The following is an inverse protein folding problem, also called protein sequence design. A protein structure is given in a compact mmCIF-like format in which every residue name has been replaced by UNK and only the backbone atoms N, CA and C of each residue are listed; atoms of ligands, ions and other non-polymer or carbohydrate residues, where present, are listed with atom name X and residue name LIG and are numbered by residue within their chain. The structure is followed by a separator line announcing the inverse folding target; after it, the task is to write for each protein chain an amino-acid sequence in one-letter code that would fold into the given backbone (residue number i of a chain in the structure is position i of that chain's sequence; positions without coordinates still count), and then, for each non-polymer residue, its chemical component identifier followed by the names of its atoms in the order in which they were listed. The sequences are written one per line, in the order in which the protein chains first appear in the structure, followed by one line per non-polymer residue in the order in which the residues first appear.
data_IF_542372800175
#
_entry.id   IF_542372800175
#
_cell.length_a   1.000
_cell.length_b   1.000
_cell.length_c   1.000
_cell.angle_alpha   90.00
_cell.angle_beta   90.00
_cell.angle_gamma   90.00
#
_symmetry.space_group_name_H-M   'P 1'
#
loop_
_entity.id
_entity.type
_entity.pdbx_description
1 polymer ?
#
# COMPACT_ATOMS: atom_id res chain seq x y z
N UNK A 1 -3.89 32.64 11.10
CA UNK A 1 -3.65 31.42 11.85
C UNK A 1 -4.78 30.29 11.01
N UNK A 2 -4.48 29.62 10.35
CA UNK A 2 -5.16 28.39 9.65
C UNK A 2 -5.73 27.16 10.32
N UNK A 3 -6.99 27.27 10.01
CA UNK A 3 -7.89 26.17 10.96
C UNK A 3 -6.79 24.83 10.11
N UNK A 4 -6.50 24.90 8.88
CA UNK A 4 -6.31 23.18 8.65
C UNK A 4 -5.29 22.41 9.30
N UNK A 5 -4.73 23.79 10.00
CA UNK A 5 -3.25 22.56 10.69
C UNK A 5 -3.60 21.99 11.80
N UNK A 6 -4.63 22.68 12.30
CA UNK A 6 -5.39 21.76 13.80
C UNK A 6 -6.14 20.61 13.35
N UNK A 7 -7.06 20.84 12.23
CA UNK A 7 -7.19 19.21 11.67
C UNK A 7 -5.89 18.37 11.47
N UNK A 8 -5.35 18.23 11.47
CA UNK A 8 -4.18 17.53 10.66
C UNK A 8 -3.37 17.11 11.93
N UNK A 9 -3.53 17.81 13.18
CA UNK A 9 -2.63 17.02 14.09
C UNK A 9 -3.47 16.30 14.69
N UNK A 10 -5.21 16.32 14.84
CA UNK A 10 -5.88 15.79 15.45
C UNK A 10 -5.72 14.67 14.68
N UNK A 11 -5.77 14.01 13.39
CA UNK A 11 -5.58 12.92 12.17
C UNK A 11 -4.42 12.45 13.22
N UNK A 12 -2.84 12.87 13.05
CA UNK A 12 -2.15 12.27 13.61
C UNK A 12 -1.88 11.56 15.10
N UNK A 13 -2.89 12.78 16.05
CA UNK A 13 -3.07 12.09 17.40
C UNK A 13 -4.10 11.16 17.73
N UNK A 14 -4.67 11.06 16.64
CA UNK A 14 -6.09 9.76 16.55
C UNK A 14 -5.03 8.45 16.32
N UNK A 15 -4.42 8.66 14.97
CA UNK A 15 -3.71 7.84 14.79
C UNK A 15 -2.74 7.11 15.15
N UNK A 16 -2.00 7.77 16.50
CA UNK A 16 -0.78 7.42 17.79
C UNK A 16 -1.42 6.93 18.88
N UNK A 17 -2.63 6.87 19.37
CA UNK A 17 -3.58 6.97 20.75
C UNK A 17 -4.53 6.10 20.83
N UNK A 18 -4.78 4.79 20.53
CA UNK A 18 -5.60 4.01 20.99
C UNK A 18 -6.44 4.24 21.94
N UNK A 19 -7.40 5.00 22.25
CA UNK A 19 -7.47 5.33 23.40
C UNK A 19 -8.85 6.02 23.33
N UNK A 20 -10.30 5.05 23.74
CA UNK A 20 -11.43 5.70 23.95
C UNK A 20 -11.23 7.48 24.29
N UNK A 21 -12.31 8.04 23.91
CA UNK A 21 -12.99 9.13 25.08
C UNK A 21 -14.33 9.29 26.11
N UNK A 22 -13.47 8.45 27.03
CA UNK A 22 -14.94 8.57 27.66
C UNK A 22 -15.11 10.29 28.35
N UNK A 23 -16.76 10.68 28.11
CA UNK A 23 -17.09 12.00 28.63
C UNK A 23 -16.43 13.17 29.06
N UNK A 24 -17.27 14.18 27.94
CA UNK A 24 -17.65 15.60 28.26
C UNK A 24 -18.50 15.46 29.73
N UNK A 25 -17.81 16.61 30.58
CA UNK A 25 -19.00 16.94 31.60
C UNK A 25 -19.89 18.51 31.22
N UNK A 26 -21.17 18.13 31.03
CA UNK A 26 -22.16 19.19 31.49
C UNK A 26 -22.69 19.21 32.77
N UNK A 27 -22.79 20.34 33.22
CA UNK A 27 -23.03 21.45 34.45
C UNK A 27 -24.81 20.90 34.39
N UNK A 28 -25.16 20.74 36.24
CA UNK A 28 -25.90 20.85 36.69
C UNK A 28 -27.01 20.63 36.43
N UNK A 29 -28.98 20.32 37.59
CA UNK A 29 -28.61 19.74 39.34
C UNK A 29 -29.75 19.43 39.86
N UNK A 30 -29.73 19.18 41.15
CA UNK A 30 -30.67 18.89 41.71
C UNK A 30 -30.95 17.33 42.13
N UNK A 31 -31.51 17.56 44.05
CA UNK A 31 -32.02 17.02 44.71
C UNK A 31 -31.78 14.89 44.64
N UNK A 32 -31.06 14.60 46.12
CA UNK A 32 -31.29 13.90 46.79
C UNK A 32 -33.21 14.09 47.16
N UNK A 33 -33.63 12.49 47.99
CA UNK A 33 -32.88 11.40 48.60
C UNK A 33 -33.60 10.03 49.06
N UNK A 34 -32.95 8.93 48.98
CA UNK A 34 -32.76 7.74 50.18
C UNK A 34 -33.89 6.77 49.29
N UNK A 35 -33.63 5.43 49.45
CA UNK A 35 -34.28 4.61 49.93
C UNK A 35 -33.14 3.31 50.38
N UNK A 36 -32.93 2.36 50.98
CA UNK A 36 -32.05 1.29 51.96
C UNK A 36 -32.52 -0.07 50.74
N UNK A 37 -31.29 -0.91 51.26
CA UNK A 37 -30.94 -2.37 51.41
C UNK A 37 -31.86 -3.29 50.70
N UNK A 38 -31.53 -4.15 49.83
CA UNK A 38 -31.10 -5.74 50.11
C UNK A 38 -29.96 -6.50 49.74
N UNK A 39 -29.48 -7.07 50.33
CA UNK A 39 -28.38 -8.14 49.67
C UNK A 39 -29.37 -9.53 49.85
N UNK A 40 -29.15 -9.92 48.54
CA UNK A 40 -28.73 -11.71 48.68
C UNK A 40 -27.76 -12.19 47.69
N UNK A 41 -27.19 -12.94 47.71
CA UNK A 41 -26.06 -13.86 47.15
C UNK A 41 -26.41 -14.75 46.83
N UNK A 42 -26.82 -15.10 45.63
CA UNK A 42 -26.59 -16.56 44.75
C UNK A 42 -25.78 -16.40 43.48
N UNK A 43 -24.53 -18.01 43.93
CA UNK A 43 -23.16 -17.83 43.13
C UNK A 43 -23.61 -19.06 41.86
N UNK A 44 -23.28 -18.83 40.71
CA UNK A 44 -22.74 -19.73 39.42
C UNK A 44 -22.12 -19.50 38.64
N UNK A 45 -20.56 -18.82 38.53
CA UNK A 45 -19.76 -18.92 37.50
C UNK A 45 -19.84 -18.78 36.36
N UNK A 46 -19.89 -17.01 35.98
CA UNK A 46 -18.86 -16.61 34.97
C UNK A 46 -17.89 -17.02 34.54
N UNK A 47 -17.13 -17.27 33.31
CA UNK A 47 -15.89 -17.16 32.67
C UNK A 47 -15.25 -15.49 32.68
N UNK A 48 -14.01 -15.57 33.58
CA UNK A 48 -13.33 -14.26 33.12
C UNK A 48 -12.82 -14.03 31.77
N UNK A 49 -13.64 -13.58 31.01
CA UNK A 49 -12.78 -12.54 30.09
C UNK A 49 -11.43 -12.24 30.16
N UNK A 50 -10.23 -12.39 29.72
CA UNK A 50 -8.96 -12.20 30.30
C UNK A 50 -8.63 -11.04 29.76
N UNK A 51 -8.60 -9.53 30.18
CA UNK A 51 -8.10 -8.38 29.91
C UNK A 51 -6.99 -8.22 29.50
N UNK A 52 -6.72 -8.28 28.10
CA UNK A 52 -5.69 -8.40 27.94
C UNK A 52 -4.37 -6.39 27.85
N UNK A 53 -3.66 -6.72 28.88
CA UNK A 53 -2.66 -5.54 29.20
C UNK A 53 -1.69 -5.64 28.12
N UNK A 54 -1.26 -4.85 27.51
CA UNK A 54 0.00 -4.95 26.79
C UNK A 54 1.49 -4.75 27.23
N UNK A 55 2.60 -6.04 27.03
CA UNK A 55 3.96 -5.94 27.81
C UNK A 55 4.04 -4.86 27.56
N UNK A 56 4.48 -3.65 28.16
CA UNK A 56 5.56 -2.68 28.22
C UNK A 56 7.00 -3.44 27.91
N UNK A 57 7.62 -3.44 26.81
CA UNK A 57 9.16 -3.89 26.81
C UNK A 57 9.52 -3.44 24.97
N UNK A 58 9.53 -2.35 25.10
CA UNK A 58 10.92 -2.13 24.21
C UNK A 58 12.00 -2.35 23.66
N UNK A 59 12.30 -3.26 22.73
CA UNK A 59 13.72 -3.07 22.62
C UNK A 59 14.02 -2.70 21.01
N UNK A 60 14.95 -2.39 20.25
CA UNK A 60 15.36 -1.33 19.24
C UNK A 60 15.07 -0.33 19.26
N UNK A 61 15.28 0.83 19.56
CA UNK A 61 16.16 1.68 18.94
C UNK A 61 17.19 2.23 17.87
N UNK A 62 16.57 1.46 16.39
CA UNK A 62 17.61 1.94 15.42
C UNK A 62 17.35 2.85 14.71
N UNK A 63 17.79 4.05 14.10
CA UNK A 63 18.10 5.02 14.08
C UNK A 63 17.68 5.72 12.78
N UNK A 64 17.25 6.81 12.87
CA UNK A 64 16.32 7.57 11.70
C UNK A 64 17.69 7.53 10.93
N UNK A 65 17.64 6.74 9.71
CA UNK A 65 18.76 7.70 8.33
C UNK A 65 17.61 8.64 7.66
N UNK A 66 18.56 9.54 7.79
CA UNK A 66 17.36 11.20 6.95
C UNK A 66 18.37 10.54 5.57
N UNK A 67 17.70 10.42 4.58
CA UNK A 67 18.93 10.37 3.12
C UNK A 67 19.38 11.82 2.50
N UNK A 68 20.22 11.97 2.28
CA UNK A 68 21.29 12.97 2.25
C UNK A 68 21.01 13.38 0.36
N UNK A 69 20.42 14.38 -0.14
CA UNK A 69 20.18 15.30 -1.41
C UNK A 69 21.60 15.28 -2.25
N UNK A 70 21.82 14.63 -3.67
CA UNK A 70 22.35 15.28 -4.19
C UNK A 70 21.51 15.89 -5.89
N UNK A 71 22.13 17.04 -6.09
CA UNK A 71 21.43 17.99 -7.60
C UNK A 71 21.67 17.30 -8.73
N UNK A 72 21.06 17.43 -9.56
CA UNK A 72 21.10 18.53 -10.92
C UNK A 72 20.05 17.89 -12.21
N UNK A 73 19.72 18.46 -13.49
CA UNK A 73 19.17 19.17 -14.67
C UNK A 73 18.42 18.11 -15.03
N UNK A 74 17.57 18.73 -16.24
CA UNK A 74 16.61 18.60 -16.68
C UNK A 74 16.75 18.00 -18.16
N UNK A 75 15.58 16.84 -18.42
CA UNK A 75 14.98 17.08 -20.17
C UNK A 75 15.75 16.06 -21.21
N UNK A 76 15.23 15.15 -21.67
CA UNK A 76 15.38 14.92 -22.98
C UNK A 76 14.36 13.33 -23.19
N UNK A 77 13.05 13.86 -23.87
CA UNK A 77 12.59 12.94 -24.08
C UNK A 77 12.65 11.59 -25.71
N UNK A 78 13.24 10.40 -24.91
CA UNK A 78 13.23 9.16 -25.64
C UNK A 78 12.66 7.93 -24.46
N UNK A 79 12.47 7.04 -24.78
CA UNK A 79 12.62 5.51 -24.15
C UNK A 79 14.28 4.71 -23.56
N UNK A 80 15.13 6.05 -22.63
CA UNK A 80 15.97 6.00 -22.69
C UNK A 80 16.45 4.86 -21.68
N UNK A 81 16.12 3.80 -21.86
CA UNK A 81 16.91 2.12 -21.06
C UNK A 81 17.81 2.36 -20.35
N UNK A 82 18.93 2.62 -21.43
CA UNK A 82 20.32 2.60 -20.71
C UNK A 82 20.43 3.62 -19.63
N UNK A 83 19.72 4.81 -19.76
CA UNK A 83 20.12 6.21 -18.31
C UNK A 83 19.24 5.35 -16.95
N UNK A 84 18.28 4.67 -17.23
CA UNK A 84 17.29 4.00 -16.13
C UNK A 84 18.06 3.14 -15.63
N UNK A 85 18.56 2.30 -16.28
CA UNK A 85 19.24 0.83 -15.89
C UNK A 85 20.81 1.59 -15.36
N UNK A 86 21.11 2.64 -15.42
CA UNK A 86 22.20 3.12 -14.83
C UNK A 86 21.25 3.88 -13.50
N UNK A 87 20.75 4.41 -13.32
CA UNK A 87 20.02 4.94 -12.26
C UNK A 87 19.76 3.99 -11.29
N UNK A 88 19.64 2.78 -11.50
CA UNK A 88 18.83 1.37 -10.83
C UNK A 88 20.38 0.98 -10.17
N UNK A 89 21.28 0.38 -10.92
CA UNK A 89 22.73 0.51 -11.04
C UNK A 89 23.19 1.25 -9.78
N UNK A 90 23.42 2.36 -9.82
CA UNK A 90 23.54 3.82 -8.76
C UNK A 90 23.07 3.25 -7.39
N UNK A 91 21.65 3.10 -7.16
CA UNK A 91 20.99 2.74 -6.49
C UNK A 91 21.63 1.61 -5.23
N UNK A 92 21.45 0.80 -6.08
CA UNK A 92 22.28 -0.40 -5.52
C UNK A 92 23.93 0.05 -5.13
N UNK A 93 24.95 0.94 -5.53
CA UNK A 93 26.10 0.74 -5.02
C UNK A 93 25.66 2.14 -3.71
N UNK A 94 24.81 2.91 -3.98
CA UNK A 94 24.43 3.49 -3.01
C UNK A 94 24.54 2.71 -1.52
N UNK A 95 23.64 1.98 -1.50
CA UNK A 95 22.73 0.83 -0.46
C UNK A 95 24.16 0.04 -0.02
N UNK A 96 24.93 -0.62 -1.07
CA UNK A 96 26.28 -1.12 -0.65
C UNK A 96 27.32 -0.38 0.07
N UNK A 97 27.06 1.02 -0.16
CA UNK A 97 28.26 1.94 0.48
C UNK A 97 27.93 2.31 1.86
N UNK A 98 26.34 2.08 1.93
CA UNK A 98 25.94 1.59 3.81
C UNK A 98 26.31 1.11 4.27
N UNK A 99 26.67 1.15 6.06
CA UNK A 99 27.33 0.19 6.77
C UNK A 99 25.44 -0.58 7.03
N UNK A 100 25.50 -1.81 6.10
CA UNK A 100 25.12 -3.11 6.09
C UNK A 100 25.37 -4.21 6.94
N UNK A 101 24.16 -4.82 7.63
CA UNK A 101 24.79 -6.09 8.25
C UNK A 101 25.19 -6.99 7.11
N UNK A 102 25.88 -8.18 7.68
CA UNK A 102 25.66 -9.29 6.91
C UNK A 102 24.66 -10.08 6.03
N UNK A 103 23.72 -9.99 6.95
CA UNK A 103 22.14 -10.27 6.59
C UNK A 103 21.35 -9.09 5.44
N UNK A 104 21.78 -7.84 5.52
CA UNK A 104 21.36 -7.27 4.84
C UNK A 104 21.76 -7.11 3.10
N UNK A 105 23.48 -7.40 3.71
CA UNK A 105 24.19 -7.62 2.57
C UNK A 105 23.77 -8.73 1.74
N UNK A 106 23.62 -9.95 2.42
CA UNK A 106 23.01 -11.22 1.58
C UNK A 106 21.57 -11.40 1.02
N UNK A 107 20.63 -10.36 1.46
CA UNK A 107 19.31 -9.96 0.88
C UNK A 107 19.74 -8.91 -0.08
N UNK A 108 20.62 -7.93 -0.25
CA UNK A 108 20.90 -6.56 -1.34
C UNK A 108 21.43 -7.72 -2.16
N UNK A 109 22.47 -8.47 -2.29
CA UNK A 109 22.47 -9.08 -3.58
C UNK A 109 21.83 -10.46 -4.05
N UNK A 110 20.62 -10.53 -3.64
CA UNK A 110 19.58 -11.41 -3.97
C UNK A 110 18.79 -10.80 -4.80
N UNK A 111 18.42 -9.62 -4.26
CA UNK A 111 17.19 -8.44 -5.53
C UNK A 111 18.13 -7.67 -6.30
N UNK A 112 19.49 -7.62 -5.96
CA UNK A 112 20.44 -7.35 -7.03
C UNK A 112 20.25 -8.17 -8.38
N UNK A 113 20.14 -9.55 -8.11
CA UNK A 113 20.49 -10.39 -8.85
C UNK A 113 19.13 -10.39 -9.65
N UNK A 114 18.00 -10.32 -9.29
CA UNK A 114 16.70 -10.13 -10.15
C UNK A 114 16.45 -8.64 -10.36
N UNK A 115 17.33 -7.57 -9.68
CA UNK A 115 16.51 -6.68 -10.52
C UNK A 115 17.54 -5.68 -11.53
N UNK A 116 18.66 -6.54 -11.43
CA UNK A 116 19.96 -5.99 -12.59
C UNK A 116 19.69 -6.85 -13.93
N UNK A 117 19.12 -8.09 -13.52
CA UNK A 117 19.24 -9.23 -14.90
C UNK A 117 18.78 -9.06 -15.56
N UNK A 118 19.44 -9.35 -17.03
CA UNK A 118 18.72 -9.97 -18.68
C UNK A 118 16.99 -9.74 -18.41
N UNK A 119 16.12 -8.92 -19.20
CA UNK A 119 14.97 -9.28 -19.34
C UNK A 119 14.62 -10.89 -19.89
N UNK A 120 15.46 -11.63 -20.30
CA UNK A 120 15.54 -12.71 -21.44
C UNK A 120 16.08 -13.86 -20.74
N UNK A 121 15.85 -13.95 -19.48
CA UNK A 121 15.98 -15.32 -18.50
C UNK A 121 14.91 -15.27 -17.79
N UNK A 122 14.21 -16.38 -17.90
CA UNK A 122 12.98 -16.65 -17.36
C UNK A 122 12.88 -17.09 -15.73
N UNK A 123 14.23 -17.29 -15.91
CA UNK A 123 14.77 -18.77 -14.47
C UNK A 123 14.95 -17.62 -13.24
N UNK A 124 15.57 -16.49 -13.74
CA UNK A 124 16.19 -15.61 -12.69
C UNK A 124 15.16 -15.58 -11.08
N UNK A 125 13.88 -14.63 -11.28
CA UNK A 125 12.82 -15.11 -10.63
C UNK A 125 12.81 -16.44 -9.92
N UNK A 126 12.84 -17.05 -10.31
CA UNK A 126 12.33 -18.31 -9.51
C UNK A 126 13.87 -18.76 -8.88
N UNK A 127 15.22 -18.70 -9.39
CA UNK A 127 16.12 -18.87 -8.68
C UNK A 127 16.20 -17.89 -7.43
N UNK A 128 16.07 -16.47 -7.68
CA UNK A 128 15.93 -15.67 -6.85
C UNK A 128 15.27 -16.09 -5.52
N UNK A 129 14.06 -16.13 -5.79
CA UNK A 129 12.79 -16.70 -4.64
C UNK A 129 13.59 -17.88 -3.87
N UNK A 130 14.33 -19.04 -4.56
CA UNK A 130 14.74 -20.12 -4.05
C UNK A 130 15.65 -19.97 -2.89
N UNK A 131 16.85 -18.66 -3.81
CA UNK A 131 17.83 -18.53 -2.71
C UNK A 131 17.22 -17.68 -1.21
N UNK A 132 16.10 -16.66 -1.59
CA UNK A 132 15.99 -16.16 -0.44
C UNK A 132 14.92 -16.90 0.14
N UNK A 133 14.38 -17.77 0.06
CA UNK A 133 13.41 -19.07 1.10
C UNK A 133 14.74 -19.49 1.69
N UNK A 134 16.00 -19.80 1.26
CA UNK A 134 16.99 -20.71 1.33
C UNK A 134 17.71 -19.68 2.28
N UNK A 135 17.66 -19.10 2.54
CA UNK A 135 18.97 -17.96 3.33
C UNK A 135 17.56 -17.50 4.19
N UNK A 136 16.38 -17.52 4.48
CA UNK A 136 15.32 -17.00 5.73
C UNK A 136 15.50 -18.05 6.19
N UNK A 137 15.48 -19.58 5.54
CA UNK A 137 15.59 -20.67 7.02
C UNK A 137 16.76 -20.97 7.36
N UNK A 138 17.78 -20.74 6.60
CA UNK A 138 19.26 -20.57 7.11
C UNK A 138 19.23 -19.87 8.74
N UNK A 139 18.66 -18.68 8.20
CA UNK A 139 18.86 -17.57 9.44
C UNK A 139 17.95 -17.64 10.60
N UNK A 140 16.82 -18.17 10.06
CA UNK A 140 15.38 -17.75 11.22
C UNK A 140 14.90 -19.14 11.43
N UNK A 141 15.66 -20.43 11.17
CA UNK A 141 14.50 -21.58 11.47
C UNK A 141 16.28 -22.26 11.54
N UNK A 142 17.52 -22.50 12.12
CA UNK A 142 18.26 -22.75 12.48
C UNK A 142 17.72 -24.43 13.11
N UNK A 143 18.63 -25.40 12.62
CA UNK A 143 17.68 -27.18 13.38
C UNK A 143 18.46 -27.55 14.06
N UNK A 144 19.33 -26.68 15.03
CA UNK A 144 19.54 -27.23 16.63
C UNK A 144 18.99 -26.15 17.19
N UNK A 145 18.22 -26.96 18.29
CA UNK A 145 17.41 -25.94 19.75
C UNK A 145 16.08 -25.44 19.62
N UNK A 146 15.30 -25.54 18.85
CA UNK A 146 13.93 -24.99 19.09
C UNK A 146 12.88 -25.62 18.11
N UNK A 147 11.88 -26.15 18.53
CA UNK A 147 10.72 -26.75 18.22
C UNK A 147 9.83 -25.39 17.33
N UNK A 148 10.01 -24.47 17.42
CA UNK A 148 9.37 -23.21 16.76
C UNK A 148 10.27 -22.17 16.02
N UNK A 149 9.79 -21.51 15.26
CA UNK A 149 10.25 -20.51 14.36
C UNK A 149 11.16 -19.50 15.50
N UNK A 150 12.66 -19.19 15.27
CA UNK A 150 13.37 -17.85 16.13
C UNK A 150 12.11 -16.31 15.42
N UNK A 151 11.07 -16.41 15.91
CA UNK A 151 9.88 -14.88 15.38
C UNK A 151 11.40 -13.64 15.59
N UNK A 152 12.04 -13.51 16.56
CA UNK A 152 12.77 -12.40 16.54
C UNK A 152 13.85 -12.15 14.98
N UNK A 153 14.23 -13.44 14.93
CA UNK A 153 15.28 -13.39 13.82
C UNK A 153 14.54 -13.17 12.98
N UNK A 154 13.41 -13.87 12.43
CA UNK A 154 12.35 -13.74 11.46
C UNK A 154 11.79 -12.49 10.87
N UNK A 155 11.70 -11.50 12.52
CA UNK A 155 10.72 -10.44 12.04
C UNK A 155 11.86 -9.37 11.82
N UNK A 156 13.15 -9.41 12.35
CA UNK A 156 14.47 -9.05 11.38
C UNK A 156 14.79 -8.75 10.25
N UNK A 157 15.22 -10.18 9.73
CA UNK A 157 14.86 -10.17 8.58
C UNK A 157 13.91 -9.97 7.41
N UNK A 158 12.48 -10.23 7.69
CA UNK A 158 11.73 -9.36 6.97
C UNK A 158 11.73 -8.09 7.06
N UNK A 159 11.99 -7.74 8.05
CA UNK A 159 12.34 -5.70 8.45
C UNK A 159 13.31 -5.61 6.95
N UNK A 160 14.39 -6.05 7.17
CA UNK A 160 15.63 -5.92 6.05
C UNK A 160 14.81 -5.95 4.65
N UNK A 161 14.10 -6.88 4.41
CA UNK A 161 13.64 -7.48 3.13
C UNK A 161 12.70 -6.16 2.87
N UNK A 162 11.80 -5.94 3.22
CA UNK A 162 10.66 -5.11 3.00
C UNK A 162 11.28 -3.60 2.40
N UNK A 163 11.98 -2.98 3.53
CA UNK A 163 13.04 -1.98 3.74
C UNK A 163 13.98 -1.70 2.76
N UNK A 164 14.49 -2.73 2.16
CA UNK A 164 15.33 -3.03 0.88
C UNK A 164 14.74 -2.90 -0.49
N UNK A 165 13.43 -3.92 -0.29
CA UNK A 165 12.89 -4.07 -1.56
C UNK A 165 11.86 -2.84 -2.16
N UNK A 166 11.14 -2.29 -0.65
CA UNK A 166 10.73 -0.75 -1.36
C UNK A 166 11.53 0.24 -1.42
N UNK A 167 12.90 0.61 -0.55
CA UNK A 167 13.50 1.23 -1.21
C UNK A 167 14.19 1.45 -2.67
N UNK A 168 14.24 -0.27 -3.20
CA UNK A 168 14.55 -0.32 -4.28
C UNK A 168 13.75 0.09 -5.18
N UNK A 169 12.38 0.05 -5.40
CA UNK A 169 10.98 -0.08 -5.90
C UNK A 169 11.32 1.28 -6.36
N UNK A 170 11.11 2.10 -5.13
CA UNK A 170 11.28 3.75 -5.17
C UNK A 170 12.55 4.12 -6.41
N UNK A 171 13.06 3.49 -6.69
CA UNK A 171 14.20 4.17 -7.84
C UNK A 171 13.49 3.44 -9.42
N UNK A 172 13.17 2.29 -9.18
CA UNK A 172 13.14 1.62 -10.30
C UNK A 172 11.87 2.43 -11.19
N UNK A 173 11.97 3.03 -12.25
CA UNK A 173 10.72 3.70 -13.06
C UNK A 173 9.29 2.83 -13.02
N UNK A 174 8.64 3.65 -13.00
CA UNK A 174 6.84 3.01 -12.76
C UNK A 174 6.22 2.26 -14.06
N UNK A 175 7.15 2.79 -15.39
CA UNK A 175 6.82 1.97 -16.65
C UNK A 175 8.41 0.98 -17.06
N UNK A 176 9.37 0.89 -16.23
CA UNK A 176 10.30 -0.20 -16.22
C UNK A 176 10.09 -1.60 -16.07
N UNK A 177 10.24 -2.37 -17.07
CA UNK A 177 9.75 -3.82 -17.15
C UNK A 177 10.79 -4.48 -15.82
N UNK A 178 11.24 -3.81 -15.46
CA UNK A 178 11.91 -4.26 -13.71
C UNK A 178 10.80 -4.31 -13.11
N UNK A 179 9.76 -3.75 -12.71
CA UNK A 179 8.87 -3.77 -11.91
C UNK A 179 8.72 -5.22 -11.62
N UNK A 180 7.88 -5.34 -13.00
CA UNK A 180 7.07 -6.62 -13.72
C UNK A 180 7.86 -7.81 -13.23
N UNK A 181 9.48 -7.93 -13.48
CA UNK A 181 10.54 -9.16 -13.20
C UNK A 181 10.41 -8.70 -11.00
N UNK A 182 10.28 -8.11 -10.40
CA UNK A 182 10.33 -7.54 -9.36
C UNK A 182 8.99 -8.80 -8.67
N UNK A 183 7.66 -8.21 -9.62
CA UNK A 183 6.44 -8.77 -9.19
C UNK A 183 6.77 -10.41 -9.36
N UNK A 184 7.22 -10.82 -10.66
CA UNK A 184 7.60 -12.59 -11.21
C UNK A 184 7.99 -13.06 -9.83
N UNK A 185 9.36 -12.35 -9.31
CA UNK A 185 10.08 -12.83 -8.00
C UNK A 185 9.51 -13.50 -6.92
N UNK A 186 8.43 -11.90 -6.53
CA UNK A 186 7.26 -12.20 -5.22
C UNK A 186 6.23 -13.16 -5.52
N UNK A 187 5.78 -13.39 -6.82
CA UNK A 187 4.84 -14.52 -6.96
C UNK A 187 5.61 -15.86 -7.58
N UNK A 188 7.04 -16.10 -7.37
CA UNK A 188 7.73 -17.45 -7.39
C UNK A 188 7.94 -17.52 -5.73
N UNK A 189 8.58 -16.07 -5.04
CA UNK A 189 8.24 -16.96 -3.19
C UNK A 189 7.13 -17.20 -3.00
N UNK A 190 5.83 -16.51 -3.31
CA UNK A 190 4.57 -16.79 -2.37
C UNK A 190 4.05 -18.06 -2.95
N UNK A 191 4.63 -18.67 -4.06
CA UNK A 191 4.15 -20.43 -4.68
C UNK A 191 5.59 -21.04 -3.37
N UNK A 192 6.39 -20.80 -2.83
CA UNK A 192 7.39 -21.36 -2.10
C UNK A 192 6.93 -21.91 -0.59
N UNK A 193 5.69 -21.32 -0.19
CA UNK A 193 4.82 -20.93 1.57
C UNK A 193 4.82 -22.50 2.29
N UNK A 194 5.90 -22.86 2.85
CA UNK A 194 6.05 -24.21 3.61
C UNK A 194 5.65 -24.31 4.88
N UNK A 195 5.15 -23.28 5.36
CA UNK A 195 5.59 -22.72 7.51
C UNK A 195 4.67 -21.93 7.51
N UNK A 196 3.72 -22.20 8.88
CA UNK A 196 3.12 -20.64 9.36
C UNK A 196 3.86 -20.58 10.52
N UNK A 197 4.03 -19.04 10.43
CA UNK A 197 4.45 -17.84 11.46
C UNK A 197 3.69 -17.25 12.21
N UNK A 198 3.81 -16.83 13.10
CA UNK A 198 3.05 -16.36 14.07
C UNK A 198 3.98 -14.43 14.73
N UNK A 199 4.01 -13.30 13.62
CA UNK A 199 4.64 -12.29 14.05
C UNK A 199 3.36 -10.94 14.96
N UNK A 200 3.84 -10.31 15.77
CA UNK A 200 3.25 -9.57 16.39
C UNK A 200 2.48 -10.31 17.08
N UNK A 201 1.82 -11.47 17.23
CA UNK A 201 0.33 -12.41 17.43
C UNK A 201 -0.54 -12.63 16.12
N UNK A 202 -0.06 -12.28 14.77
CA UNK A 202 -0.95 -12.73 14.11
C UNK A 202 -0.09 -13.68 13.07
N UNK A 203 -1.22 -15.02 13.06
CA UNK A 203 -0.65 -16.01 12.34
C UNK A 203 -0.57 -15.42 10.93
N UNK A 204 0.02 -16.55 9.97
CA UNK A 204 0.37 -16.04 8.30
C UNK A 204 1.20 -17.39 8.21
N UNK A 205 1.30 -17.59 6.58
CA UNK A 205 1.72 -18.42 5.51
C UNK A 205 2.93 -17.57 5.21
N UNK A 206 3.97 -18.06 5.56
CA UNK A 206 4.97 -17.39 5.52
C UNK A 206 4.97 -17.81 3.76
N UNK A 207 5.68 -16.67 3.39
CA UNK A 207 5.33 -15.95 1.70
C UNK A 207 4.04 -16.23 0.90
N UNK A 208 3.10 -16.89 1.64
CA UNK A 208 1.55 -17.01 0.77
C UNK A 208 0.91 -15.83 0.80
N UNK A 209 1.65 -15.35 2.51
CA UNK A 209 0.65 -14.01 3.32
C UNK A 209 1.59 -12.61 3.20
N UNK A 210 2.93 -13.03 2.71
CA UNK A 210 4.01 -11.97 2.72
C UNK A 210 3.89 -11.28 4.23
N UNK A 211 4.05 -12.00 5.65
CA UNK A 211 3.86 -10.79 6.34
C UNK A 211 5.02 -9.78 6.49
N UNK A 212 4.28 -8.69 7.22
CA UNK A 212 4.60 -7.53 7.67
C UNK A 212 4.55 -6.79 6.58
N UNK A 213 4.58 -7.22 5.04
CA UNK A 213 4.89 -6.45 3.65
C UNK A 213 4.12 -5.19 3.68
N UNK A 214 2.23 -5.16 4.28
CA UNK A 214 1.45 -4.50 3.91
C UNK A 214 2.06 -3.70 5.15
N UNK A 215 2.49 -3.63 6.02
CA UNK A 215 2.94 -2.76 6.98
C UNK A 215 3.45 -1.81 6.70
N UNK A 216 4.78 -2.30 6.37
CA UNK A 216 5.90 -1.64 5.61
C UNK A 216 5.29 -0.41 4.46
N UNK A 217 4.87 -0.98 3.43
CA UNK A 217 3.95 -0.53 2.99
C UNK A 217 3.51 0.51 3.14
N UNK A 218 2.56 0.86 4.24
CA UNK A 218 2.06 1.35 4.84
C UNK A 218 3.12 2.82 5.30
N UNK A 219 4.31 2.30 5.93
CA UNK A 219 4.91 3.57 6.69
C UNK A 219 5.57 4.04 5.49
N UNK A 220 5.86 3.43 3.91
CA UNK A 220 6.81 4.15 2.92
C UNK A 220 5.26 4.94 3.04
N UNK A 221 3.97 4.89 2.70
CA UNK A 221 3.22 5.65 2.08
C UNK A 221 3.14 6.69 2.16
N UNK A 222 3.90 7.66 2.23
CA UNK A 222 3.82 9.41 2.21
C UNK A 222 3.58 9.99 0.94
N UNK A 223 2.26 10.56 0.99
CA UNK A 223 2.25 11.41 0.07
C UNK A 223 3.13 12.73 -0.03
N UNK A 224 3.75 12.95 -1.31
CA UNK A 224 4.79 14.42 -1.15
C UNK A 224 4.17 15.95 -0.41
N UNK A 225 3.47 15.76 -1.39
CA UNK A 225 2.38 17.23 -0.80
C UNK A 225 2.24 17.45 0.67
N UNK A 226 2.33 15.96 1.42
CA UNK A 226 1.68 16.66 3.10
C UNK A 226 2.34 17.58 3.66
N UNK A 227 3.86 17.40 2.97
CA UNK A 227 4.76 18.46 3.71
C UNK A 227 5.00 19.02 3.46
N UNK A 228 4.89 19.91 2.00
CA UNK A 228 4.76 20.76 1.02
C UNK A 228 4.25 20.88 -0.44
N UNK A 229 3.71 22.04 -0.12
CA UNK A 229 2.78 22.45 -1.50
C UNK A 229 3.78 22.61 -3.04
N UNK A 230 5.03 22.26 -2.56
CA UNK A 230 6.28 22.37 -3.60
C UNK A 230 7.06 20.85 -3.51
N UNK A 231 6.93 19.59 -3.61
CA UNK A 231 7.29 18.98 -3.46
C UNK A 231 8.61 18.37 -4.34
N UNK A 232 9.67 18.29 -4.25
CA UNK A 232 10.74 18.11 -5.09
C UNK A 232 10.63 17.26 -6.35
N UNK A 233 11.51 17.31 -7.20
CA UNK A 233 10.68 16.45 -8.46
C UNK A 233 11.26 14.90 -7.97
N UNK A 234 12.43 14.85 -7.27
CA UNK A 234 13.08 13.15 -6.59
C UNK A 234 11.62 12.94 -5.96
N UNK A 235 10.98 13.60 -5.28
CA UNK A 235 10.01 12.84 -4.69
C UNK A 235 9.06 12.04 -5.23
N UNK A 236 8.04 13.31 -6.13
CA UNK A 236 7.53 12.94 -7.21
C UNK A 236 7.44 11.62 -7.79
N UNK A 237 8.64 11.55 -8.54
CA UNK A 237 9.17 10.24 -9.09
C UNK A 237 9.51 8.65 -7.91
N UNK A 238 9.87 8.77 -7.10
CA UNK A 238 9.49 7.91 -5.94
C UNK A 238 8.34 7.63 -5.81
N UNK A 239 7.09 8.54 -5.29
CA UNK A 239 5.67 8.03 -5.12
C UNK A 239 5.31 7.51 -6.31
N UNK A 240 5.43 7.84 -7.36
CA UNK A 240 4.96 7.31 -8.71
C UNK A 240 5.32 6.06 -9.08
N UNK A 241 6.60 5.94 -8.74
CA UNK A 241 7.21 4.49 -8.91
C UNK A 241 6.51 3.40 -7.42
N UNK A 242 6.51 3.94 -6.52
CA UNK A 242 6.24 3.44 -5.19
C UNK A 242 4.59 2.81 -5.67
N UNK A 243 4.17 3.57 -6.31
CA UNK A 243 2.60 3.32 -6.37
C UNK A 243 2.14 2.53 -7.60
N UNK A 244 3.12 2.97 -8.48
CA UNK A 244 2.75 2.01 -9.87
C UNK A 244 3.36 0.63 -9.68
N UNK A 245 4.74 0.31 -8.78
CA UNK A 245 4.84 -1.44 -7.76
C UNK A 245 3.72 -2.18 -7.30
N UNK A 246 2.64 -1.09 -6.62
CA UNK A 246 2.02 -1.32 -5.31
C UNK A 246 0.87 -1.96 -6.34
N UNK A 247 0.45 -1.13 -7.47
CA UNK A 247 -0.77 -1.57 -8.31
C UNK A 247 -0.42 -2.87 -9.23
N UNK A 248 0.81 -2.98 -9.04
CA UNK A 248 1.30 -4.37 -9.96
C UNK A 248 0.99 -5.38 -8.74
N UNK A 249 1.42 -5.30 -7.66
CA UNK A 249 1.15 -6.37 -5.99
C UNK A 249 -0.40 -6.57 -6.39
N UNK A 250 -0.97 -5.36 -6.12
CA UNK A 250 -2.61 -5.83 -6.30
C UNK A 250 -3.15 -6.87 -7.62
N UNK A 251 -2.70 -6.34 -8.82
CA UNK A 251 -3.19 -6.74 -9.60
C UNK A 251 -2.80 -8.56 -9.70
N UNK A 252 -1.52 -8.69 -9.34
CA UNK A 252 -0.61 -10.02 -8.97
C UNK A 252 -1.42 -10.60 -7.65
N UNK A 253 -2.18 -10.15 -7.02
CA UNK A 253 -3.30 -10.47 -5.91
C UNK A 253 -2.34 -11.35 -4.60
N UNK A 254 -1.13 -10.43 -4.79
CA UNK A 254 0.04 -10.43 -3.72
C UNK A 254 0.01 -9.68 -2.45
N UNK A 255 -1.15 -8.53 -2.66
CA UNK A 255 -1.70 -7.55 -1.32
C UNK A 255 -3.38 -8.04 -1.63
N UNK A 256 -3.52 -8.31 -0.17
CA UNK A 256 -5.30 -8.69 -0.41
C UNK A 256 -5.86 -7.24 -0.27
N UNK A 257 -6.28 -6.63 -0.94
CA UNK A 257 -7.78 -5.60 -0.81
C UNK A 257 -6.86 -4.65 -0.72
N UNK A 258 -5.68 -3.77 -0.97
CA UNK A 258 -5.10 -2.16 -0.53
C UNK A 258 -6.03 -1.41 -0.34
N UNK A 259 -6.48 -0.23 0.35
CA UNK A 259 -7.26 0.84 0.44
C UNK A 259 -6.29 2.25 -0.33
N UNK A 260 -4.97 1.45 -0.67
CA UNK A 260 -4.30 2.50 -1.41
C UNK A 260 -4.79 2.99 -2.82
N UNK A 261 -5.39 2.19 -3.53
CA UNK A 261 -5.93 2.60 -4.88
C UNK A 261 -6.70 3.38 -5.09
N UNK A 262 -8.10 3.54 -3.83
CA UNK A 262 -9.00 4.33 -3.12
C UNK A 262 -8.31 5.33 -2.50
N UNK A 263 -7.16 5.54 -1.95
CA UNK A 263 -7.18 7.24 -1.69
C UNK A 263 -6.24 7.84 -2.33
N UNK A 264 -5.45 7.20 -3.70
CA UNK A 264 -4.88 8.01 -4.14
C UNK A 264 -6.24 8.42 -5.61
N UNK A 265 -6.77 7.81 -5.86
CA UNK A 265 -7.97 8.34 -6.90
C UNK A 265 -8.72 9.62 -5.96
N UNK A 266 -9.60 9.04 -4.90
CA UNK A 266 -9.74 10.15 -3.88
C UNK A 266 -9.24 11.58 -4.35
N UNK A 267 -8.07 11.34 -3.49
CA UNK A 267 -6.69 12.65 -3.90
C UNK A 267 -7.02 13.54 -5.56
N UNK A 268 -6.40 12.43 -5.59
CA UNK A 268 -6.75 13.06 -7.45
C UNK A 268 -8.30 13.70 -8.08
N UNK A 269 -9.02 13.02 -7.40
CA UNK A 269 -10.85 13.28 -8.25
C UNK A 269 -11.83 13.60 -7.78
N UNK A 270 -11.58 13.87 -6.20
CA UNK A 270 -12.59 13.96 -5.29
C UNK A 270 -12.64 15.31 -4.73
N UNK A 271 -11.06 16.03 -4.70
CA UNK A 271 -10.53 17.27 -4.84
C UNK A 271 -11.12 18.26 -5.81
N UNK A 272 -11.68 19.37 -4.69
CA UNK A 272 -12.53 20.72 -5.53
C UNK A 272 -11.05 21.63 -6.54
N UNK A 273 -10.16 21.81 -5.81
CA UNK A 273 -9.12 22.31 -6.23
C UNK A 273 -7.40 21.44 -6.20
N UNK A 274 -6.44 21.49 -6.75
CA UNK A 274 -5.39 21.17 -6.46
C UNK A 274 -4.23 22.43 -5.66
N UNK A 275 -3.61 22.50 -4.59
CA UNK A 275 -2.61 23.65 -4.35
C UNK A 275 -1.85 23.91 -5.12
N UNK A 276 -1.54 23.68 -6.40
CA UNK A 276 -0.34 23.64 -6.92
C UNK A 276 -0.76 22.96 -8.98
N UNK A 277 -0.77 23.62 -9.94
CA UNK A 277 -0.45 22.49 -10.82
C UNK A 277 0.46 21.27 -10.69
N UNK A 278 1.32 21.49 -10.10
CA UNK A 278 2.47 20.48 -9.69
C UNK A 278 1.85 18.90 -8.96
N UNK A 279 0.82 19.17 -8.13
CA UNK A 279 0.27 18.50 -7.20
C UNK A 279 -0.42 17.59 -7.88
N UNK A 280 -1.53 18.81 -8.69
CA UNK A 280 -2.70 18.01 -9.46
C UNK A 280 -1.94 16.94 -10.74
N UNK A 281 -0.79 17.38 -11.50
CA UNK A 281 -0.36 16.59 -12.38
C UNK A 281 -0.04 15.42 -11.56
N UNK A 282 0.91 15.52 -11.16
CA UNK A 282 1.41 13.73 -10.71
C UNK A 282 0.35 13.12 -9.63
N UNK A 283 -0.52 13.77 -9.46
CA UNK A 283 -1.98 12.66 -8.57
C UNK A 283 -2.98 12.16 -9.50
N UNK A 284 -2.83 13.32 -10.86
CA UNK A 284 -3.56 12.63 -11.94
C UNK A 284 -2.75 11.30 -12.72
N UNK A 285 -1.67 11.57 -12.82
CA UNK A 285 -0.59 10.33 -13.01
C UNK A 285 -0.60 9.53 -12.60
N UNK A 286 -0.45 9.44 -10.96
CA UNK A 286 -0.60 8.33 -10.22
C UNK A 286 -2.52 7.73 -10.18
N UNK A 287 -3.01 8.26 -10.50
CA UNK A 287 -4.23 7.86 -10.33
C UNK A 287 -4.34 7.12 -11.54
N UNK A 288 -4.02 7.69 -12.83
CA UNK A 288 -4.09 7.18 -14.12
C UNK A 288 -3.23 5.94 -14.00
N UNK A 289 -2.43 5.74 -13.55
CA UNK A 289 -1.37 4.18 -13.31
C UNK A 289 -2.10 3.49 -12.34
N UNK A 290 -2.84 3.51 -11.52
CA UNK A 290 -3.87 2.34 -10.65
C UNK A 290 -4.82 2.02 -11.30
N UNK A 291 -5.37 3.20 -12.48
CA UNK A 291 -6.45 2.30 -13.43
C UNK A 291 -5.86 1.66 -15.03
N UNK A 292 -4.59 1.67 -15.30
CA UNK A 292 -4.02 1.63 -16.35
C UNK A 292 -3.42 -0.03 -15.50
N UNK A 293 -2.82 -0.21 -14.54
CA UNK A 293 -2.47 -1.43 -14.01
C UNK A 293 -3.20 -2.27 -13.06
N UNK A 294 -4.49 -1.79 -12.85
CA UNK A 294 -5.64 -2.71 -11.67
C UNK A 294 -6.74 -2.35 -12.02
N UNK A 295 -6.90 -1.47 -13.12
CA UNK A 295 -8.38 -0.98 -13.38
C UNK A 295 -9.65 -2.06 -13.29
N UNK A 296 -8.74 -3.33 -14.22
CA UNK A 296 -9.77 -5.09 -14.09
C UNK A 296 -10.11 -5.22 -12.53
N UNK A 297 -9.62 -5.41 -11.80
CA UNK A 297 -9.11 -5.68 -10.81
C UNK A 297 -9.71 -4.79 -10.01
N UNK A 298 -9.89 -3.68 -9.46
CA UNK A 298 -10.88 -2.58 -8.94
C UNK A 298 -11.93 -2.48 -9.35
N UNK A 299 -12.49 -2.40 -10.66
CA UNK A 299 -14.04 -2.74 -11.05
C UNK A 299 -14.53 -3.97 -10.67
N UNK A 300 -13.94 -5.33 -10.70
CA UNK A 300 -14.32 -6.21 -10.13
C UNK A 300 -14.49 -6.21 -8.78
N UNK A 301 -13.45 -5.40 -8.32
CA UNK A 301 -13.91 -5.17 -6.72
C UNK A 301 -14.90 -4.19 -6.25
N UNK A 302 -15.27 -3.01 -6.91
CA UNK A 302 -16.30 -2.35 -6.86
C UNK A 302 -17.60 -3.11 -7.59
N UNK A 303 -17.83 -4.05 -8.03
CA UNK A 303 -18.95 -4.75 -8.67
C UNK A 303 -19.45 -5.67 -7.39
N UNK A 304 -18.67 -6.32 -6.59
CA UNK A 304 -19.19 -7.57 -5.93
C UNK A 304 -19.35 -6.29 -4.47
N UNK A 305 -19.33 -5.39 -4.52
CA UNK A 305 -19.69 -4.38 -3.30
C UNK A 305 -18.83 -4.44 -1.87
N UNK A 306 -18.71 -3.36 -1.04
CA UNK A 306 -17.66 -3.39 -0.04
C UNK A 306 -16.97 -4.75 0.91
N UNK A 307 -15.75 -4.96 0.69
CA UNK A 307 -15.18 -6.09 1.52
C UNK A 307 -14.10 -5.66 2.21
N UNK A 308 -14.08 -4.17 2.44
CA UNK A 308 -13.42 -3.66 3.50
C UNK A 308 -13.62 -3.86 4.80
N UNK A 309 -12.22 -3.68 6.00
CA UNK A 309 -12.95 -3.29 7.38
C UNK A 309 -13.85 -1.85 7.95
N UNK A 310 -14.21 -1.92 8.74
CA UNK A 310 -14.47 -0.43 9.42
C UNK A 310 -13.23 0.40 9.32
N UNK A 311 -12.31 -0.11 9.96
CA UNK A 311 -11.09 0.76 9.89
C UNK A 311 -10.96 1.12 8.30
N UNK A 312 -10.80 0.72 8.05
CA UNK A 312 -10.37 0.87 5.94
C UNK A 312 -11.68 1.59 5.62
N UNK A 313 -12.81 1.73 5.89
CA UNK A 313 -13.83 1.99 5.26
C UNK A 313 -13.85 3.40 5.60
N UNK A 314 -13.53 3.88 7.01
CA UNK A 314 -13.19 5.18 7.70
C UNK A 314 -12.06 5.53 7.02
N UNK A 315 -10.75 5.19 6.72
CA UNK A 315 -9.70 5.77 5.92
C UNK A 315 -9.99 5.68 4.43
N UNK A 316 -11.21 5.33 4.07
CA UNK A 316 -11.76 5.81 2.65
C UNK A 316 -13.17 6.64 2.20
N UNK A 317 -13.08 7.62 3.69
CA UNK A 317 -14.32 8.47 3.34
C UNK A 317 -14.32 9.45 1.79
N UNK A 318 -15.21 9.76 1.96
CA UNK A 318 -15.11 10.71 0.20
C UNK A 318 -14.30 11.82 0.58
N UNK A 319 -14.02 12.81 -0.71
CA UNK A 319 -13.64 13.43 -1.07
C UNK A 319 -14.51 14.94 -1.48
N UNK A 320 -14.39 15.94 -0.71
CA UNK A 320 -15.78 17.13 -1.07
C UNK A 320 -16.68 16.82 -1.96
N UNK A 321 -15.98 16.70 -3.67
CA UNK A 321 -16.87 16.21 -4.58
C UNK A 321 -17.74 15.14 -5.08
N UNK A 322 -17.52 14.41 -4.15
CA UNK A 322 -18.37 12.68 -4.15
C UNK A 322 -19.24 12.84 -3.02
N UNK A 323 -20.43 12.68 -3.28
CA UNK A 323 -21.33 12.35 -1.96
C UNK A 323 -22.16 11.10 -1.54
N UNK A 324 -21.17 9.98 -2.22
CA UNK A 324 -21.90 8.19 -2.44
C UNK A 324 -20.97 8.18 -1.07
N UNK A 325 -20.74 6.51 -1.12
CA UNK A 325 -20.46 5.75 0.44
C UNK A 325 -19.45 5.60 0.80
N UNK A 326 -18.48 5.67 1.10
CA UNK A 326 -17.41 5.21 1.55
C UNK A 326 -17.07 4.09 1.20
N UNK A 327 -15.86 3.78 0.54
CA UNK A 327 -15.02 2.01 -0.22
C UNK A 327 -14.85 2.54 -1.63
N UNK A 328 -15.09 1.15 -1.93
CA UNK A 328 -14.86 0.71 -3.76
C UNK A 328 -16.06 0.60 -4.07
N UNK A 329 -17.02 1.31 -5.23
CA UNK A 329 -18.49 0.77 -5.37
C UNK A 329 -18.84 1.51 -6.70
N UNK A 330 -19.34 0.91 -7.35
CA UNK A 330 -19.52 1.15 -8.70
C UNK A 330 -20.16 2.64 -9.28
N UNK A 331 -20.84 3.29 -7.93
CA UNK A 331 -21.26 4.62 -8.08
C UNK A 331 -19.93 5.78 -8.16
N UNK A 332 -19.74 5.32 -7.20
CA UNK A 332 -17.64 5.81 -7.34
C UNK A 332 -16.78 5.41 -8.58
N UNK A 333 -16.79 4.61 -8.74
CA UNK A 333 -16.17 4.03 -10.32
C UNK A 333 -16.68 4.91 -11.34
N UNK A 334 -18.19 5.50 -11.30
CA UNK A 334 -18.35 6.08 -12.82
C UNK A 334 -18.16 7.06 -12.38
N UNK A 335 -18.44 7.94 -10.63
CA UNK A 335 -17.72 9.13 -10.83
C UNK A 335 -16.25 9.56 -11.07
N UNK A 336 -15.29 8.71 -10.66
CA UNK A 336 -14.12 8.76 -11.03
C UNK A 336 -13.91 8.73 -12.81
N UNK A 337 -14.65 8.15 -13.54
CA UNK A 337 -14.55 8.20 -14.84
C UNK A 337 -14.67 9.84 -15.23
N UNK A 338 -15.90 9.90 -14.65
CA UNK A 338 -16.31 11.21 -15.29
C UNK A 338 -15.00 12.54 -14.63
N UNK A 339 -14.63 12.37 -14.04
CA UNK A 339 -13.55 13.14 -13.07
C UNK A 339 -12.70 13.19 -13.82
N UNK A 340 -11.96 11.93 -14.62
CA UNK A 340 -10.80 11.90 -15.35
C UNK A 340 -11.19 12.50 -16.94
N UNK A 341 -12.29 12.41 -17.24
CA UNK A 341 -12.94 13.64 -18.98
C UNK A 341 -12.80 14.88 -18.23
N UNK A 342 -13.52 15.16 -17.07
CA UNK A 342 -13.54 16.83 -16.53
C UNK A 342 -12.00 17.22 -16.73
N UNK A 343 -11.35 16.71 -16.25
CA UNK A 343 -9.90 17.06 -15.60
C UNK A 343 -8.90 17.42 -16.92
N UNK A 344 -8.62 15.85 -18.03
CA UNK A 344 -8.81 15.98 -19.24
C UNK A 344 -8.51 17.22 -20.26
N UNK A 345 -9.02 17.90 -20.07
CA UNK A 345 -9.73 19.38 -20.20
C UNK A 345 -7.98 20.37 -19.92
N UNK A 346 -7.86 20.44 -18.91
CA UNK A 346 -6.88 21.06 -18.25
C UNK A 346 -5.53 20.92 -17.37
N UNK A 347 -5.45 19.55 -18.09
CA UNK A 347 -3.98 19.38 -18.37
C UNK A 347 -3.15 18.89 -19.71
N UNK A 348 -1.92 19.44 -19.92
CA UNK A 348 -1.32 19.11 -20.56
C UNK A 348 0.15 18.00 -21.44
N UNK A 349 0.37 17.93 -22.30
CA UNK A 349 1.43 16.23 -22.46
C UNK A 349 1.44 15.46 -22.06
N UNK A 350 1.91 14.59 -21.23
CA UNK A 350 2.21 13.51 -20.62
C UNK A 350 1.10 13.18 -19.71
N UNK A 351 0.60 13.87 -19.29
CA UNK A 351 -0.47 13.88 -17.38
C UNK A 351 -2.28 13.50 -18.68
N UNK A 352 -2.08 14.20 -19.63
CA UNK A 352 -3.31 14.58 -20.66
C UNK A 352 -3.24 13.16 -21.52
N UNK A 353 -2.47 12.35 -21.68
CA UNK A 353 -2.14 10.93 -22.77
C UNK A 353 -2.52 9.78 -21.53
N UNK A 354 -2.11 10.18 -20.21
CA UNK A 354 -1.96 9.06 -19.34
C UNK A 354 -3.71 9.31 -18.80
N UNK A 355 -3.92 10.17 -18.41
CA UNK A 355 -5.51 10.36 -18.28
C UNK A 355 -6.31 10.05 -19.40
N UNK A 356 -6.25 10.26 -20.36
CA UNK A 356 -7.31 9.95 -21.85
C UNK A 356 -6.91 8.31 -21.36
N UNK A 357 -5.18 7.87 -21.58
CA UNK A 357 -5.77 6.41 -21.69
C UNK A 357 -6.33 5.91 -20.41
N UNK A 358 -6.37 6.59 -19.38
CA UNK A 358 -7.17 5.54 -17.78
C UNK A 358 -8.83 6.05 -18.47
N UNK A 359 -8.71 6.80 -19.19
CA UNK A 359 -10.50 6.40 -19.06
C UNK A 359 -10.58 5.97 -20.47
N UNK A 360 -10.08 5.58 -21.12
CA UNK A 360 -10.08 4.58 -22.27
C UNK A 360 -10.08 3.16 -21.55
N UNK A 361 -9.40 2.62 -20.62
CA UNK A 361 -9.26 1.87 -20.23
C UNK A 361 -10.52 1.34 -19.24
N UNK A 362 -10.84 2.62 -18.54
CA UNK A 362 -12.20 2.40 -17.52
C UNK A 362 -13.37 1.51 -18.18
N UNK A 363 -13.41 2.55 -19.94
CA UNK A 363 -14.75 1.89 -20.70
C UNK A 363 -14.72 0.67 -21.15
N UNK A 364 -13.33 0.11 -21.48
CA UNK A 364 -13.02 -1.40 -21.88
C UNK A 364 -13.39 -2.03 -20.97
N UNK A 365 -13.01 -1.70 -19.51
CA UNK A 365 -12.93 -2.55 -18.83
C UNK A 365 -14.53 -2.75 -18.15
N UNK A 366 -15.60 -1.96 -18.63
CA UNK A 366 -16.76 -2.03 -18.25
C UNK A 366 -17.26 -2.77 -19.26
N UNK A 367 -16.99 -2.77 -20.76
CA UNK A 367 -17.55 -2.83 -21.92
C UNK A 367 -17.22 -4.74 -21.56
N UNK A 368 -15.85 -5.41 -21.30
CA UNK A 368 -15.42 -6.50 -21.32
C UNK A 368 -16.08 -7.14 -19.92
N UNK A 369 -16.04 -6.71 -18.72
CA UNK A 369 -16.35 -7.25 -17.72
C UNK A 369 -17.64 -7.37 -17.46
N UNK A 370 -18.19 -6.03 -17.73
CA UNK A 370 -20.30 -5.84 -17.56
C UNK A 370 -20.71 -7.00 -18.29
N UNK A 371 -20.32 -7.49 -19.51
CA UNK A 371 -20.77 -8.24 -20.49
C UNK A 371 -20.65 -10.02 -20.00
N UNK A 372 -19.51 -10.04 -19.24
CA UNK A 372 -19.20 -11.62 -18.70
C UNK A 372 -19.54 -11.88 -17.60
N UNK A 373 -20.02 -10.50 -16.63
CA UNK A 373 -20.89 -10.93 -15.52
C UNK A 373 -22.45 -11.16 -15.67
N UNK A 374 -22.81 -10.09 -16.90
CA UNK A 374 -24.26 -10.60 -17.34
C UNK A 374 -24.46 -11.68 -18.05
N UNK A 375 -23.98 -12.50 -18.46
CA UNK A 375 -23.19 -13.75 -19.04
C UNK A 375 -23.66 -14.83 -17.55
N UNK A 376 -22.72 -14.42 -16.87
CA UNK A 376 -22.29 -15.59 -15.23
C UNK A 376 -23.70 -15.32 -14.64
N UNK A 377 -24.39 -14.05 -14.32
CA UNK A 377 -25.86 -13.54 -14.15
C UNK A 377 -27.08 -14.39 -14.81
N UNK A 378 -26.56 -15.18 -15.77
CA UNK A 378 -27.81 -15.80 -16.49
C UNK A 378 -29.22 -14.88 -17.15
N UNK A 379 -28.50 -13.56 -17.78
CA UNK A 379 -29.22 -12.44 -18.41
C UNK A 379 -28.93 -13.36 -19.94
N UNK A 380 -29.88 -14.22 -20.44
CA UNK A 380 -30.56 -14.45 -21.70
C UNK A 380 -30.83 -13.12 -22.32
N UNK A 381 -29.99 -12.23 -23.02
CA UNK A 381 -30.39 -11.67 -24.26
C UNK A 381 -30.65 -12.41 -25.11
N UNK A 382 -31.34 -13.36 -25.11
CA UNK A 382 -32.34 -14.00 -26.84
C UNK A 382 -33.44 -13.06 -26.56
N UNK A 383 -33.78 -12.41 -27.43
CA UNK A 383 -35.51 -12.09 -27.48
C UNK A 383 -35.77 -11.30 -27.95
N UNK A 384 -35.61 -10.58 -29.62
CA UNK A 384 -36.63 -9.68 -30.34
C UNK A 384 -36.30 -8.63 -30.81
N UNK A 385 -35.90 -8.12 -32.13
CA UNK A 385 -35.96 -7.40 -33.29
C UNK A 385 -35.43 -6.04 -32.78
#
# INVERSE_FOLDING_TARGET
MNPSVEACRAFQSCFAKGAFPAHLPVRRALSHPRVRLNISYSSSTQHPSARWLPPRHNPCTHANRHLIMTNTRALSTQPDTGSSDTSISQRFEELKAEDLSDNETKILSILETVILSGLADNNIPATASAALDNLCYELCFPPESRPEPDNSSLEEFLYYLWELLISLMKSVPHDHPKQDLTISFLSELHLRARTTVSIWGKESRLWRDLPLLSSFLREAWTDPSYTTDHPAPKAITEWLNLNAFTARLTTASLLDRPIYPLLELKAALEEESHSSPAIRDYRLLVASHWILLSGKHLFRDAFRGDSLSEDDLTATEPGPLYTGKPGLYMERWWFWLKRFEELSGDVDGEVRRAVERAVECMREVVREDGRVEVHRLGGDVDGDV
#
